data_IF_153413667284
#
_entry.id   IF_153413667284
#
_cell.length_a   1.000
_cell.length_b   1.000
_cell.length_c   1.000
_cell.angle_alpha   90.00
_cell.angle_beta   90.00
_cell.angle_gamma   90.00
#
_symmetry.space_group_name_H-M   'P 1'
#
loop_
_entity.id
_entity.type
_entity.pdbx_description
1 polymer ?
#
# COMPACT_ATOMS: atom_id res chain seq x y z
N UNK A 1 0.26 9.08 -5.66
CA UNK A 1 0.36 8.17 -6.22
C UNK A 1 -0.82 7.95 -6.85
N UNK A 2 -1.18 6.56 -7.63
CA UNK A 2 -2.68 6.35 -7.88
C UNK A 2 -2.72 5.01 -7.16
N UNK A 3 -4.13 4.83 -6.63
CA UNK A 3 -4.63 3.79 -6.49
C UNK A 3 -5.58 3.06 -6.91
N UNK A 4 -5.66 2.08 -7.52
CA UNK A 4 -6.81 1.17 -8.31
C UNK A 4 -7.59 0.40 -7.87
N UNK A 5 -8.88 0.47 -7.83
CA UNK A 5 -9.83 -0.91 -6.97
C UNK A 5 -9.85 -1.85 -7.78
N UNK A 6 -11.23 -2.76 -7.21
CA UNK A 6 -11.45 -3.60 -7.92
C UNK A 6 -12.65 -4.09 -8.85
N UNK A 7 -13.40 -2.60 -8.84
CA UNK A 7 -14.24 -1.88 -10.11
C UNK A 7 -13.38 -1.18 -11.17
N UNK A 8 -12.33 -1.24 -11.11
CA UNK A 8 -11.61 -0.74 -12.01
C UNK A 8 -11.64 1.08 -12.00
N UNK A 9 -12.05 1.50 -10.61
CA UNK A 9 -11.65 2.91 -10.23
C UNK A 9 -10.27 3.37 -10.11
N UNK A 10 -9.39 4.36 -10.35
CA UNK A 10 -8.34 5.00 -10.26
C UNK A 10 -8.32 6.30 -9.65
N UNK A 11 -7.77 6.42 -8.45
CA UNK A 11 -7.76 7.35 -7.60
C UNK A 11 -6.47 7.99 -7.65
N UNK A 12 -6.23 9.34 -7.70
CA UNK A 12 -4.98 9.85 -7.66
C UNK A 12 -5.11 11.09 -6.54
N UNK A 13 -3.91 11.22 -5.70
CA UNK A 13 -3.97 11.63 -4.87
C UNK A 13 -2.66 11.05 -3.72
N UNK A 14 -2.91 12.04 -2.76
CA UNK A 14 -1.78 11.53 -1.28
C UNK A 14 -2.04 10.73 -1.51
N UNK A 15 -1.55 9.07 -1.24
CA UNK A 15 -1.27 7.83 -0.36
C UNK A 15 -1.34 7.65 0.97
N UNK A 16 -2.09 7.36 1.94
CA UNK A 16 -1.83 6.97 3.43
C UNK A 16 -2.39 5.75 3.67
N UNK A 17 -1.31 5.27 3.97
CA UNK A 17 -1.62 3.43 4.32
C UNK A 17 -1.96 3.13 6.05
N UNK A 18 -2.92 1.66 5.71
CA UNK A 18 -3.20 1.40 7.07
C UNK A 18 -4.00 2.73 7.74
N UNK A 19 -4.84 3.81 6.82
CA UNK A 19 -5.13 4.95 7.91
C UNK A 19 -4.30 6.08 8.58
N UNK A 20 -3.05 5.08 8.85
CA UNK A 20 -1.85 6.19 9.60
C UNK A 20 -0.38 6.38 9.20
N UNK A 21 0.00 5.80 8.73
CA UNK A 21 1.02 5.95 8.02
C UNK A 21 1.51 6.57 6.60
N UNK A 22 1.92 8.19 6.92
CA UNK A 22 1.30 9.21 6.27
C UNK A 22 2.46 10.12 5.22
N UNK A 23 4.03 9.21 6.29
CA UNK A 23 5.28 9.88 5.75
C UNK A 23 6.42 8.75 5.01
N UNK A 24 6.64 9.25 4.13
CA UNK A 24 7.72 8.64 3.58
C UNK A 24 8.86 7.54 4.34
N UNK A 25 8.83 7.76 5.81
CA UNK A 25 9.92 7.36 6.39
C UNK A 25 9.43 6.12 7.73
N UNK A 26 7.75 6.34 7.21
CA UNK A 26 6.71 5.34 7.60
C UNK A 26 6.85 3.92 7.28
N UNK A 27 6.66 3.11 7.94
CA UNK A 27 7.27 1.40 7.79
C UNK A 27 6.19 0.26 7.39
N UNK A 28 5.86 0.04 6.24
CA UNK A 28 5.70 -1.17 5.63
C UNK A 28 6.05 -2.42 6.33
N UNK A 29 5.31 -2.99 7.18
CA UNK A 29 5.76 -4.02 7.47
C UNK A 29 5.28 -5.25 7.13
N UNK A 30 5.73 -6.74 7.28
CA UNK A 30 5.78 -7.89 6.70
C UNK A 30 6.27 -8.82 7.08
N UNK A 31 6.29 -10.20 6.69
CA UNK A 31 6.76 -11.45 7.06
C UNK A 31 7.03 -12.03 5.52
N UNK A 32 8.14 -12.95 5.63
CA UNK A 32 8.78 -13.61 3.87
C UNK A 32 9.16 -14.73 4.93
N UNK A 33 8.71 -15.89 5.03
CA UNK A 33 8.16 -16.81 5.99
C UNK A 33 8.64 -16.35 7.34
N UNK A 34 9.87 -16.95 7.64
CA UNK A 34 9.97 -16.45 9.26
C UNK A 34 10.93 -15.11 9.47
N UNK A 35 10.96 -14.50 8.48
CA UNK A 35 11.78 -13.26 8.48
C UNK A 35 10.88 -11.38 8.47
N UNK A 36 10.93 -11.34 9.82
CA UNK A 36 9.85 -10.09 9.31
C UNK A 36 11.05 -8.90 8.50
N UNK A 37 10.29 -7.99 7.19
CA UNK A 37 10.76 -6.92 6.71
C UNK A 37 10.12 -5.40 7.20
N UNK A 38 11.09 -5.07 7.24
CA UNK A 38 10.49 -3.37 7.26
C UNK A 38 10.85 -2.57 6.11
N UNK A 39 10.18 -1.67 5.41
CA UNK A 39 10.19 -1.04 4.86
C UNK A 39 9.99 0.38 4.56
N UNK A 40 10.74 1.21 4.67
CA UNK A 40 10.31 3.03 4.42
C UNK A 40 9.47 2.88 3.20
N UNK A 41 8.27 3.37 3.28
CA UNK A 41 7.55 3.78 2.30
C UNK A 41 8.30 4.24 1.05
N UNK A 42 9.49 5.13 1.01
CA UNK A 42 10.14 6.21 0.35
C UNK A 42 11.06 4.99 -0.38
N UNK A 43 10.89 3.84 0.14
CA UNK A 43 11.83 2.78 -0.98
C UNK A 43 10.92 2.19 -1.86
N UNK A 44 9.61 2.22 -1.38
CA UNK A 44 8.08 1.28 -2.27
C UNK A 44 7.90 2.11 -3.57
N UNK A 45 7.90 1.69 -4.65
CA UNK A 45 7.55 1.54 -6.03
C UNK A 45 5.75 1.29 -6.51
N UNK A 46 5.39 0.24 -6.05
CA UNK A 46 4.33 -0.51 -5.99
C UNK A 46 3.83 -1.22 -4.84
N UNK A 47 2.45 -1.71 -4.21
CA UNK A 47 1.96 -2.52 -3.72
C UNK A 47 0.88 -2.96 -4.52
N UNK A 48 0.41 -4.20 -4.51
CA UNK A 48 -0.32 -4.95 -5.18
C UNK A 48 -0.91 -5.96 -4.42
N UNK A 49 -2.28 -6.11 -4.05
CA UNK A 49 -3.15 -7.08 -3.21
C UNK A 49 -3.37 -8.95 -3.80
N UNK A 50 -2.00 -9.57 -3.49
CA UNK A 50 -2.05 -10.87 -4.13
C UNK A 50 -2.99 -11.80 -3.44
N UNK A 51 -3.60 -11.49 -1.97
CA UNK A 51 -4.77 -12.23 -1.52
C UNK A 51 -5.35 -11.07 -0.71
N UNK A 52 -6.42 -11.51 -0.04
CA UNK A 52 -6.83 -10.87 1.77
C UNK A 52 -6.13 -10.78 2.74
N UNK A 53 -4.44 -11.62 2.30
CA UNK A 53 -3.60 -11.70 3.79
C UNK A 53 -2.61 -11.47 2.96
N UNK A 54 -2.27 -11.37 1.47
CA UNK A 54 -0.98 -11.20 0.71
C UNK A 54 -0.88 -10.55 0.52
N UNK A 55 0.09 -9.02 -0.34
CA UNK A 55 0.41 -8.47 -0.83
C UNK A 55 1.60 -8.43 -1.58
N UNK A 56 1.83 -8.08 -2.70
CA UNK A 56 3.62 -8.25 -3.21
C UNK A 56 3.78 -6.29 -3.37
N UNK A 57 4.90 -6.24 -3.02
CA UNK A 57 5.90 -5.16 -2.79
C UNK A 57 6.69 -5.16 -3.53
N UNK A 58 7.09 -4.11 -4.83
CA UNK A 58 7.53 -3.56 -5.68
C UNK A 58 8.79 -2.14 -5.01
N UNK A 59 10.16 -2.42 -5.14
CA UNK A 59 10.99 -1.15 -4.88
C UNK A 59 11.10 -0.64 -5.92
N UNK A 60 11.52 0.53 -5.72
CA UNK A 60 12.28 1.64 -6.86
C UNK A 60 13.61 0.84 -7.43
N UNK A 61 14.50 0.26 -6.42
CA UNK A 61 15.56 -0.27 -7.45
C UNK A 61 15.19 -1.77 -7.77
N UNK A 62 13.56 -2.32 -8.15
CA UNK A 62 13.40 -3.57 -8.82
C UNK A 62 13.40 -4.85 -7.88
N UNK A 63 13.41 -4.53 -6.76
CA UNK A 63 13.04 -5.64 -5.40
C UNK A 63 12.11 -6.03 -5.45
N UNK A 64 11.91 -7.22 -5.26
CA UNK A 64 10.26 -7.45 -5.50
C UNK A 64 9.84 -8.12 -4.44
N UNK A 65 9.15 -8.36 -3.04
CA UNK A 65 8.51 -9.11 -1.90
C UNK A 65 6.97 -9.89 -2.07
N UNK A 66 6.75 -10.72 -1.85
CA UNK A 66 5.40 -11.00 -1.27
C UNK A 66 5.03 -11.67 0.03
N UNK A 67 4.84 -10.53 0.88
CA UNK A 67 4.54 -10.18 2.32
C UNK A 67 3.37 -10.87 2.79
N UNK A 68 3.32 -11.21 3.65
CA UNK A 68 2.15 -11.69 4.72
C UNK A 68 1.88 -11.29 6.32
N UNK A 69 1.29 -11.29 7.23
CA UNK A 69 1.65 -11.61 8.49
C UNK A 69 1.29 -10.08 9.18
N UNK A 70 1.44 -9.36 8.70
CA UNK A 70 1.20 -7.72 9.53
C UNK A 70 -0.06 -7.28 8.80
N UNK A 71 -1.31 -6.57 9.58
CA UNK A 71 -1.92 -4.99 8.78
C UNK A 71 -1.42 -4.47 7.43
N UNK A 72 -0.17 -4.54 7.59
CA UNK A 72 0.06 -3.53 6.22
C UNK A 72 0.05 -4.31 4.95
N UNK A 73 -0.32 -5.38 5.20
CA UNK A 73 -0.47 -6.19 3.80
C UNK A 73 -1.58 -7.47 3.83
N UNK A 74 -2.54 -7.33 5.03
CA UNK A 74 -3.48 -8.48 5.06
C UNK A 74 -4.95 -7.85 4.94
N UNK A 75 -6.04 -8.28 5.25
CA UNK A 75 -7.23 -7.93 5.77
C UNK A 75 -7.75 -7.62 7.21
N UNK A 76 -6.60 -7.04 7.88
CA UNK A 76 -6.60 -6.34 9.09
C UNK A 76 -6.15 -5.11 8.72
N UNK A 77 -5.85 -4.45 7.59
CA UNK A 77 -5.52 -2.76 6.85
C UNK A 77 -6.62 -2.27 7.09
N UNK A 78 -6.48 -1.22 7.55
CA UNK A 78 -7.65 0.11 8.02
C UNK A 78 -8.38 0.83 6.72
N UNK A 79 -7.44 0.37 5.88
CA UNK A 79 -7.92 1.03 4.30
C UNK A 79 -6.91 1.92 4.08
N UNK A 80 -6.60 1.78 2.43
CA UNK A 80 -6.10 3.04 2.14
C UNK A 80 -6.76 4.73 1.84
N UNK A 81 -6.11 5.39 2.36
CA UNK A 81 -6.73 6.47 2.15
C UNK A 81 -5.97 7.59 1.45
N UNK A 82 -6.76 8.51 0.12
CA UNK A 82 -6.45 9.27 -0.91
C UNK A 82 -7.04 10.56 -0.14
N UNK A 83 -6.13 11.39 -0.39
CA UNK A 83 -6.38 12.56 -0.69
C UNK A 83 -6.02 13.34 -1.56
N UNK A 84 -6.99 13.74 -2.43
CA UNK A 84 -7.21 14.31 -3.69
C UNK A 84 -6.95 15.89 -3.80
N UNK A 85 -6.42 16.40 -5.06
CA UNK A 85 -5.91 17.90 -5.31
C UNK A 85 -7.04 18.87 -4.65
N UNK A 86 -8.57 18.77 -4.69
CA UNK A 86 -9.44 19.19 -4.30
C UNK A 86 -9.33 19.69 -2.56
N UNK A 87 -8.57 18.47 -2.03
CA UNK A 87 -8.87 18.44 -0.31
C UNK A 87 -10.24 17.35 -0.22
N UNK A 88 -10.96 16.97 -1.04
CA UNK A 88 -11.81 15.81 -0.91
C UNK A 88 -10.52 14.21 -0.30
N UNK A 89 -11.45 13.42 -0.03
CA UNK A 89 -10.96 11.92 0.25
C UNK A 89 -11.89 11.41 0.20
N UNK A 90 -10.87 9.62 -0.01
CA UNK A 90 -11.50 8.69 -0.17
C UNK A 90 -11.01 8.05 -0.05
N UNK A 91 -11.67 6.26 0.84
CA UNK A 91 -10.92 5.46 1.64
C UNK A 91 -11.44 4.53 0.40
N UNK A 92 -10.18 3.61 0.88
CA UNK A 92 -10.57 2.24 0.29
C UNK A 92 -10.18 1.15 0.90
N UNK A 93 -11.08 0.45 1.37
CA UNK A 93 -11.03 -0.83 2.11
C UNK A 93 -10.43 -1.66 1.56
N UNK A 94 -9.84 -2.60 2.10
CA UNK A 94 -8.80 -4.13 1.91
C UNK A 94 -9.04 -4.69 0.22
N UNK A 95 -10.88 -5.00 1.13
CA UNK A 95 -11.34 -5.65 -0.09
C UNK A 95 -11.19 -5.58 -1.29
N UNK A 96 -11.92 -3.85 -1.51
CA UNK A 96 -11.67 -3.10 -2.94
C UNK A 96 -10.67 -2.91 -3.67
N UNK A 97 -9.57 -2.36 -2.50
CA UNK A 97 -7.77 -2.58 -2.86
C UNK A 97 -7.12 -3.62 -4.26
N UNK A 98 -6.84 -3.06 -5.25
CA UNK A 98 -6.34 -4.35 -5.93
C UNK A 98 -4.66 -3.70 -5.93
N UNK A 99 -3.96 -2.13 -6.31
CA UNK A 99 -2.81 -1.38 -6.12
C UNK A 99 -2.89 -0.38 -5.79
N UNK A 100 -1.30 0.28 -5.50
CA UNK A 100 -1.14 1.37 -5.90
C UNK A 100 0.09 1.67 -6.06
N UNK A 101 0.57 2.48 -6.89
CA UNK A 101 1.88 3.32 -7.53
C UNK A 101 1.63 4.29 -6.69
N UNK A 102 3.44 3.91 -5.57
CA UNK A 102 3.93 5.45 -5.07
C UNK A 102 4.30 6.86 -6.32
N UNK A 103 4.64 7.74 -6.24
CA UNK A 103 5.07 8.62 -7.04
C UNK A 103 6.31 8.65 -6.34
N UNK A 104 7.55 8.28 -6.83
CA UNK A 104 9.22 8.45 -6.37
C UNK A 104 8.83 9.99 -6.30
N UNK A 105 9.95 10.67 -4.94
CA UNK A 105 10.04 12.11 -4.95
C UNK A 105 10.89 12.63 -6.36
#
# INVERSE_FOLDING_TARGET
GVVTTDDGERLEGRIIWDADEARSWDLLNGWIRDVELRIAFEHVARIERASSRRARVVLWDGREFELDGSNDVNDENRGILIEMEDGSWDLVDWDRFVSAQFRGR
#
